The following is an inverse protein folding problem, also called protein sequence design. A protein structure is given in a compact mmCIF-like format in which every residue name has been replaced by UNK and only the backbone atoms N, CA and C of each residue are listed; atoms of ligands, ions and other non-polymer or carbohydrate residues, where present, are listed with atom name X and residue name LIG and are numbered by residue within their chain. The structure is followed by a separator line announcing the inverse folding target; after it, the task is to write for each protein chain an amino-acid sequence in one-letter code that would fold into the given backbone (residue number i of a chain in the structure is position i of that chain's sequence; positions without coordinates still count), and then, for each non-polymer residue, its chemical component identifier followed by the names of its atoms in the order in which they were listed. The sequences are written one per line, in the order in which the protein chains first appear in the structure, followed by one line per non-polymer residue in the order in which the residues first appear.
data_IF_565258854371
#
_entry.id   IF_565258854371
#
_cell.length_a   1.000
_cell.length_b   1.000
_cell.length_c   1.000
_cell.angle_alpha   90.00
_cell.angle_beta   90.00
_cell.angle_gamma   90.00
#
_symmetry.space_group_name_H-M   'P 1'
#
loop_
_entity.id
_entity.type
_entity.pdbx_description
1 polymer ?
#
# COMPACT_ATOMS: atom_id res chain seq x y z
N UNK A 1 3.46 -8.75 -16.74
CA UNK A 1 2.70 -8.02 -17.60
C UNK A 1 1.30 -7.25 -17.08
N UNK A 2 0.32 -8.48 -16.73
CA UNK A 2 -1.44 -7.46 -16.90
C UNK A 2 -0.87 -6.52 -15.58
N UNK A 3 -0.25 -6.58 -14.58
CA UNK A 3 -0.19 -5.08 -13.64
C UNK A 3 0.61 -4.01 -14.18
N UNK A 4 1.33 -3.89 -15.20
CA UNK A 4 1.96 -2.91 -16.03
C UNK A 4 1.17 -2.61 -17.47
N UNK A 5 -0.02 -3.19 -17.57
CA UNK A 5 -1.11 -2.52 -18.78
C UNK A 5 -1.82 -1.13 -18.11
N UNK A 6 -1.88 -1.22 -17.05
CA UNK A 6 -2.98 0.03 -16.27
C UNK A 6 -2.44 0.70 -15.35
N UNK A 7 -0.76 0.57 -14.54
CA UNK A 7 -0.04 0.90 -13.87
C UNK A 7 1.41 1.36 -14.24
N UNK A 8 1.91 2.15 -14.23
CA UNK A 8 3.07 3.24 -14.71
C UNK A 8 4.34 2.19 -14.17
N UNK A 9 5.16 1.21 -15.31
CA UNK A 9 6.12 0.47 -14.53
C UNK A 9 6.96 1.05 -13.81
N UNK A 10 6.90 2.78 -13.92
CA UNK A 10 8.32 3.29 -13.03
C UNK A 10 7.91 3.21 -11.44
N UNK A 11 6.70 3.23 -11.38
CA UNK A 11 5.95 3.46 -10.39
C UNK A 11 6.34 2.01 -9.58
N UNK A 12 5.60 0.95 -10.23
CA UNK A 12 5.45 -0.14 -9.62
C UNK A 12 6.66 -0.66 -9.06
N UNK A 13 8.28 -0.48 -9.55
CA UNK A 13 9.58 -0.65 -9.05
C UNK A 13 9.84 0.13 -7.45
N UNK A 14 9.33 1.32 -7.64
CA UNK A 14 9.78 2.18 -6.54
C UNK A 14 8.80 2.88 -5.76
N UNK A 15 7.44 2.58 -5.79
CA UNK A 15 6.46 2.69 -4.77
C UNK A 15 5.42 1.60 -5.11
N UNK A 16 5.88 0.73 -5.14
CA UNK A 16 5.11 -1.01 -5.48
C UNK A 16 3.52 -0.23 -4.80
N UNK A 17 3.22 -0.60 -3.54
CA UNK A 17 1.99 -0.05 -2.56
C UNK A 17 1.40 1.03 -3.09
N UNK A 18 2.10 2.15 -3.44
CA UNK A 18 1.40 3.32 -3.85
C UNK A 18 0.67 3.21 -5.79
N UNK A 19 1.70 2.19 -5.98
CA UNK A 19 1.12 2.46 -7.55
C UNK A 19 -0.28 1.34 -7.80
N UNK A 20 -0.60 0.55 -6.69
CA UNK A 20 -2.03 0.07 -6.20
C UNK A 20 -3.07 0.53 -6.54
N UNK A 21 -2.73 1.78 -6.09
CA UNK A 21 -3.74 2.72 -5.71
C UNK A 21 -3.78 4.05 -6.37
N UNK A 22 -2.55 4.22 -8.18
CA UNK A 22 -2.84 4.70 -9.29
C UNK A 22 -3.54 3.98 -10.26
N UNK A 23 -4.35 2.86 -10.27
CA UNK A 23 -4.54 2.10 -11.60
C UNK A 23 -5.54 3.15 -12.47
N UNK A 24 -4.84 3.27 -13.70
CA UNK A 24 -6.01 3.98 -14.95
C UNK A 24 -7.29 3.05 -14.82
N UNK A 25 -8.32 3.75 -14.04
CA UNK A 25 -9.53 3.23 -14.63
C UNK A 25 -10.29 3.28 -15.50
N UNK A 26 -9.66 4.72 -16.46
CA UNK A 26 -10.20 5.01 -17.39
C UNK A 26 -9.59 4.04 -18.82
N UNK A 27 -8.65 4.18 -18.52
CA UNK A 27 -7.70 3.20 -19.43
C UNK A 27 -8.55 1.92 -19.38
N UNK A 28 -8.57 1.21 -18.33
CA UNK A 28 -9.29 -0.24 -18.12
C UNK A 28 -10.73 -0.40 -19.06
N UNK A 29 -11.37 0.55 -18.98
CA UNK A 29 -12.53 0.92 -19.66
C UNK A 29 -12.03 0.87 -20.84
N UNK A 30 -11.45 2.05 -21.24
CA UNK A 30 -11.35 2.32 -22.95
C UNK A 30 -10.62 1.29 -23.95
N UNK A 31 -9.67 0.16 -23.26
CA UNK A 31 -9.36 -1.04 -23.44
C UNK A 31 -10.31 -2.14 -24.08
N UNK A 32 -11.31 -2.23 -23.07
CA UNK A 32 -12.61 -2.93 -23.01
C UNK A 32 -13.48 -2.53 -23.88
N UNK A 33 -13.68 -1.50 -24.71
CA UNK A 33 -14.29 -0.74 -24.95
C UNK A 33 -14.99 -1.49 -26.21
N UNK A 34 -14.47 -2.11 -26.80
CA UNK A 34 -14.90 -3.18 -28.22
C UNK A 34 -15.63 -3.98 -27.58
N UNK A 35 -16.08 -4.49 -26.52
CA UNK A 35 -16.86 -5.63 -26.08
C UNK A 35 -18.11 -5.13 -25.31
N UNK A 36 -18.52 -3.58 -25.75
CA UNK A 36 -19.66 -2.72 -25.38
C UNK A 36 -20.00 -2.22 -26.40
N UNK A 37 -21.26 -3.28 -27.04
CA UNK A 37 -21.98 -3.60 -28.15
C UNK A 37 -23.35 -2.76 -27.79
N UNK A 38 -23.62 -1.64 -28.74
CA UNK A 38 -24.92 -1.15 -28.57
C UNK A 38 -25.95 -1.84 -28.69
N UNK A 39 -27.26 -1.81 -28.34
CA UNK A 39 -28.54 -2.87 -28.44
C UNK A 39 -29.00 -3.10 -29.89
N UNK A 40 -28.79 -1.94 -31.01
CA UNK A 40 -29.14 -2.03 -32.30
C UNK A 40 -27.69 -2.38 -33.03
N UNK A 41 -26.48 -2.98 -32.45
CA UNK A 41 -25.43 -3.37 -33.48
C UNK A 41 -25.54 -4.77 -33.78
N UNK A 42 -25.45 -4.71 -35.49
CA UNK A 42 -25.65 -6.16 -36.12
C UNK A 42 -25.21 -7.35 -35.77
N UNK A 43 -23.88 -6.91 -34.79
CA UNK A 43 -23.02 -8.19 -34.21
C UNK A 43 -23.76 -8.47 -32.51
N UNK A 44 -24.85 -7.87 -32.22
CA UNK A 44 -25.28 -7.85 -31.01
C UNK A 44 -25.91 -9.13 -30.94
N UNK A 45 -25.28 -9.55 -29.35
CA UNK A 45 -26.16 -11.63 -28.82
C UNK A 45 -25.94 -11.27 -27.56
N UNK A 46 -26.70 -11.91 -27.25
CA UNK A 46 -27.10 -12.00 -25.61
C UNK A 46 -26.10 -11.91 -24.17
N UNK A 47 -24.77 -12.63 -24.68
CA UNK A 47 -23.26 -12.45 -24.17
C UNK A 47 -23.15 -11.05 -24.23
N UNK A 48 -23.35 -10.11 -25.22
CA UNK A 48 -22.98 -8.79 -24.77
C UNK A 48 -23.56 -7.95 -24.10
N UNK A 49 -24.40 -8.29 -22.89
CA UNK A 49 -25.01 -8.18 -22.24
C UNK A 49 -23.77 -8.39 -20.51
N UNK A 50 -22.59 -9.23 -20.88
CA UNK A 50 -21.71 -9.25 -20.00
C UNK A 50 -20.61 -9.44 -20.28
N UNK A 51 -20.15 -9.28 -21.58
CA UNK A 51 -19.34 -9.69 -22.48
C UNK A 51 -18.29 -8.25 -21.76
N UNK A 52 -18.27 -6.97 -21.49
CA UNK A 52 -17.40 -6.13 -21.54
C UNK A 52 -17.35 -6.24 -19.88
N UNK A 53 -18.09 -6.19 -19.04
CA UNK A 53 -17.61 -6.43 -17.54
C UNK A 53 -16.97 -7.53 -17.51
N UNK A 54 -17.34 -8.69 -18.10
CA UNK A 54 -16.41 -10.04 -18.04
C UNK A 54 -15.00 -9.93 -18.33
N UNK A 55 -14.99 -8.99 -19.31
CA UNK A 55 -13.31 -8.68 -19.91
C UNK A 55 -12.50 -7.28 -18.76
N UNK A 56 -13.48 -6.71 -18.47
CA UNK A 56 -12.52 -6.14 -17.05
C UNK A 56 -12.06 -6.55 -15.91
N UNK A 57 -13.06 -7.38 -15.81
CA UNK A 57 -13.14 -8.56 -14.22
C UNK A 57 -11.87 -9.41 -14.68
N UNK A 58 -11.25 -9.69 -16.26
CA UNK A 58 -10.34 -10.80 -16.49
C UNK A 58 -9.13 -9.63 -16.06
N UNK A 59 -8.83 -9.00 -16.57
CA UNK A 59 -7.95 -7.42 -16.89
C UNK A 59 -8.00 -7.42 -15.32
N UNK A 60 -8.43 -7.21 -14.19
CA UNK A 60 -8.04 -6.54 -13.21
C UNK A 60 -7.96 -8.26 -12.16
N UNK A 61 -8.00 -9.58 -12.58
CA UNK A 61 -7.94 -10.70 -12.10
C UNK A 61 -6.78 -10.16 -11.29
N UNK A 62 -5.41 -9.95 -12.04
CA UNK A 62 -4.66 -9.87 -10.63
C UNK A 62 -4.29 -9.96 -9.44
N UNK A 63 -4.99 -8.92 -9.29
CA UNK A 63 -5.16 -8.23 -7.60
C UNK A 63 -5.69 -8.89 -7.11
N UNK A 64 -6.50 -10.03 -6.93
CA UNK A 64 -6.47 -11.72 -6.10
C UNK A 64 -5.13 -12.21 -5.89
N UNK A 65 -4.29 -11.87 -6.65
CA UNK A 65 -2.89 -13.25 -6.67
C UNK A 65 -1.89 -12.43 -5.70
N UNK A 66 -1.88 -10.78 -6.01
CA UNK A 66 -0.74 -9.95 -5.63
C UNK A 66 -0.46 -10.41 -4.13
N UNK A 67 -0.91 -10.74 -2.87
CA UNK A 67 -0.22 -11.31 -2.27
C UNK A 67 0.16 -12.42 -2.02
N UNK A 68 0.09 -13.19 -3.19
CA UNK A 68 0.55 -14.60 -2.81
C UNK A 68 2.09 -14.71 -3.90
N UNK A 69 1.94 -14.24 -4.88
CA UNK A 69 3.53 -13.79 -5.80
C UNK A 69 3.88 -12.78 -5.03
N UNK A 70 3.76 -11.75 -4.52
CA UNK A 70 4.48 -10.74 -3.48
C UNK A 70 5.16 -11.81 -2.32
N UNK A 71 4.49 -12.60 -1.89
CA UNK A 71 4.93 -13.69 -0.72
C UNK A 71 5.78 -14.47 -1.26
N UNK A 72 5.60 -14.66 -2.55
CA UNK A 72 6.76 -16.12 -2.95
C UNK A 72 8.00 -15.51 -3.07
N UNK A 73 7.75 -13.97 -4.08
CA UNK A 73 8.94 -13.34 -4.26
C UNK A 73 9.91 -12.61 -3.04
N UNK A 74 8.96 -12.78 -2.13
CA UNK A 74 9.75 -12.44 -0.42
C UNK A 74 10.50 -13.34 -0.18
N UNK A 75 9.96 -14.88 -0.01
CA UNK A 75 10.90 -15.80 0.26
C UNK A 75 11.77 -16.35 -0.57
N UNK A 76 12.08 -15.69 -1.56
CA UNK A 76 13.57 -16.36 -2.18
C UNK A 76 14.72 -15.50 -2.02
N UNK A 77 14.30 -13.81 -0.74
CA UNK A 77 15.19 -13.85 -0.20
C UNK A 77 16.14 -14.23 1.05
N UNK A 78 17.72 -14.09 0.22
CA UNK A 78 18.88 -14.49 1.15
C UNK A 78 18.48 -13.66 2.82
N UNK A 79 18.38 -14.30 3.72
CA UNK A 79 18.25 -13.64 5.26
C UNK A 79 19.54 -14.03 5.95
N UNK A 80 20.07 -14.66 5.38
CA UNK A 80 21.44 -15.19 5.71
C UNK A 80 22.86 -13.91 5.69
N UNK A 81 22.65 -13.16 6.12
CA UNK A 81 23.12 -11.63 5.94
C UNK A 81 24.04 -11.38 7.47
N UNK A 82 25.09 -10.21 7.26
CA UNK A 82 25.43 -9.77 8.53
C UNK A 82 24.63 -8.33 8.88
N UNK A 83 25.00 -8.50 10.22
CA UNK A 83 24.11 -7.04 10.63
C UNK A 83 24.69 -5.76 10.03
N UNK A 84 24.41 -5.00 9.60
CA UNK A 84 24.61 -3.25 9.27
C UNK A 84 24.32 -2.68 10.24
N UNK A 85 23.97 -2.51 11.11
CA UNK A 85 23.08 -1.61 11.93
C UNK A 85 24.05 -1.82 13.49
N UNK A 86 25.09 -1.55 14.10
CA UNK A 86 25.11 -1.79 15.54
C UNK A 86 24.56 -2.53 16.51
N UNK A 87 24.70 -3.80 17.24
CA UNK A 87 24.09 -4.49 18.04
C UNK A 87 23.75 -3.74 19.23
N UNK A 88 24.50 -2.26 19.43
CA UNK A 88 23.93 -1.70 20.52
C UNK A 88 23.00 -1.30 20.56
N UNK A 89 22.13 -0.42 19.07
CA UNK A 89 21.66 0.24 19.08
C UNK A 89 20.27 -1.27 18.63
N UNK A 90 20.36 -2.32 17.96
CA UNK A 90 18.88 -3.31 17.38
C UNK A 90 20.09 -4.59 18.30
N UNK A 91 19.27 -4.70 19.67
CA UNK A 91 19.44 -5.81 20.41
C UNK A 91 17.81 -6.14 21.16
N UNK A 92 18.36 -7.18 22.24
CA UNK A 92 17.40 -7.76 22.85
C UNK A 92 15.99 -7.58 23.64
N UNK A 93 16.42 -5.87 23.82
CA UNK A 93 15.65 -5.09 24.87
C UNK A 93 14.67 -4.26 24.13
N UNK A 94 14.97 -4.13 22.74
CA UNK A 94 13.85 -3.44 22.09
C UNK A 94 12.81 -3.69 22.12
N UNK A 95 11.63 -2.71 21.50
CA UNK A 95 10.66 -3.35 20.65
C UNK A 95 10.47 -2.83 19.58
N UNK A 96 10.50 -3.90 18.55
CA UNK A 96 10.24 -3.33 17.13
C UNK A 96 9.38 -3.93 16.39
N UNK A 97 8.99 -2.65 15.68
CA UNK A 97 8.03 -2.72 14.81
C UNK A 97 8.44 -3.04 13.48
N UNK A 98 8.48 -4.05 12.54
CA UNK A 98 9.22 -4.12 11.29
C UNK A 98 7.94 -4.07 10.60
N UNK A 99 7.95 -3.20 9.28
CA UNK A 99 7.69 -3.06 8.54
C UNK A 99 8.36 -3.99 7.11
N UNK A 100 9.14 -4.39 7.64
CA UNK A 100 9.73 -5.78 6.47
C UNK A 100 9.04 -6.87 6.26
N UNK A 101 8.83 -7.91 5.53
CA UNK A 101 8.35 -9.44 5.24
C UNK A 101 9.37 -10.39 6.26
N UNK A 102 10.55 -9.91 5.74
CA UNK A 102 12.18 -11.13 6.05
C UNK A 102 12.15 -11.22 7.96
N UNK A 103 12.88 -12.41 8.10
CA UNK A 103 13.08 -12.83 9.35
C UNK A 103 14.01 -12.13 9.50
N UNK A 104 15.40 -11.47 8.99
CA UNK A 104 16.28 -10.59 9.06
C UNK A 104 16.87 -10.24 10.73
N UNK A 105 16.09 -9.71 11.14
CA UNK A 105 16.10 -9.47 12.69
C UNK A 105 16.36 -10.64 13.36
N UNK A 106 15.31 -11.64 13.54
CA UNK A 106 15.31 -12.80 14.08
C UNK A 106 17.21 -13.31 13.65
N UNK A 107 17.42 -14.09 12.45
CA UNK A 107 18.34 -14.24 12.09
C UNK A 107 19.74 -13.79 12.35
N UNK A 108 19.69 -12.47 11.69
CA UNK A 108 20.95 -11.88 11.73
C UNK A 108 21.63 -11.00 13.03
N UNK A 109 20.46 -10.34 13.67
CA UNK A 109 20.56 -10.11 15.09
C UNK A 109 20.53 -10.46 15.91
N UNK A 110 19.44 -11.87 16.35
CA UNK A 110 19.29 -12.26 17.01
C UNK A 110 18.39 -11.91 17.66
N UNK A 111 17.52 -11.63 17.80
CA UNK A 111 16.26 -10.55 18.14
C UNK A 111 15.02 -11.49 18.79
N UNK A 112 14.87 -11.74 19.90
CA UNK A 112 14.03 -12.54 20.00
C UNK A 112 12.26 -12.03 19.51
N UNK A 113 11.88 -13.49 18.52
CA UNK A 113 10.28 -12.67 18.20
C UNK A 113 9.24 -12.65 18.51
N UNK A 114 9.35 -12.51 19.77
CA UNK A 114 8.48 -11.41 20.73
C UNK A 114 8.52 -10.36 21.11
N UNK A 115 9.59 -9.57 21.09
CA UNK A 115 9.96 -8.18 20.84
C UNK A 115 9.54 -7.70 19.48
N UNK A 116 9.42 -8.73 18.42
CA UNK A 116 9.09 -8.14 16.72
C UNK A 116 7.72 -8.32 16.67
N UNK A 117 6.98 -6.99 16.56
CA UNK A 117 5.65 -7.43 15.84
C UNK A 117 6.07 -6.69 13.97
N UNK A 118 5.86 -7.47 13.32
CA UNK A 118 5.57 -7.90 11.79
C UNK A 118 4.16 -7.01 11.13
N UNK A 119 4.35 -6.15 11.01
CA UNK A 119 3.04 -5.01 11.30
C UNK A 119 1.99 -5.36 9.82
N UNK A 120 3.20 -6.29 9.17
CA UNK A 120 2.44 -6.29 7.39
C UNK A 120 2.61 -7.75 7.31
N UNK A 121 2.99 -8.72 8.24
CA UNK A 121 2.78 -10.05 8.31
C UNK A 121 4.38 -10.45 7.80
N UNK A 122 4.49 -11.82 8.47
CA UNK A 122 5.90 -12.57 7.68
C UNK A 122 5.96 -13.38 6.79
N UNK A 123 6.68 -13.58 5.47
CA UNK A 123 6.65 -14.43 4.71
C UNK A 123 6.73 -15.84 4.77
N UNK A 124 7.00 -16.57 5.88
CA UNK A 124 7.50 -17.34 6.22
C UNK A 124 6.67 -18.13 7.49
N UNK A 125 5.54 -17.32 7.22
CA UNK A 125 4.46 -17.53 7.97
C UNK A 125 3.26 -18.41 7.62
N UNK A 126 1.72 -19.08 7.80
CA UNK A 126 1.32 -19.35 7.15
C UNK A 126 0.40 -18.24 7.15
N UNK A 127 0.39 -16.67 7.54
CA UNK A 127 -0.82 -15.90 7.44
C UNK A 127 -0.04 -15.31 6.32
N UNK A 128 -1.33 -14.59 5.44
CA UNK A 128 -1.57 -13.45 4.48
C UNK A 128 -0.30 -12.52 4.90
N UNK A 129 0.49 -12.00 3.89
CA UNK A 129 0.88 -10.61 3.81
C UNK A 129 0.18 -9.77 3.45
N UNK A 130 0.17 -8.20 4.33
CA UNK A 130 -0.84 -7.09 3.91
C UNK A 130 -0.02 -6.43 2.84
N UNK A 131 -0.22 -5.87 1.89
CA UNK A 131 0.27 -5.60 0.92
C UNK A 131 -0.53 -4.29 0.06
N UNK A 132 -0.71 -3.27 -0.10
CA UNK A 132 -1.63 -2.44 -0.94
C UNK A 132 -1.61 -1.01 -0.39
N UNK A 133 -2.55 -0.34 -1.53
CA UNK A 133 -1.99 1.20 -0.80
C UNK A 133 -2.97 1.93 -0.01
N UNK A 134 -2.86 3.39 0.56
CA UNK A 134 -3.89 3.46 1.32
C UNK A 134 -5.19 4.91 1.08
N UNK A 135 -5.21 5.29 -0.85
CA UNK A 135 -5.36 5.85 -0.76
C UNK A 135 -7.02 5.72 -0.49
N UNK A 136 -7.60 6.20 0.02
CA UNK A 136 -8.95 6.52 0.27
C UNK A 136 -10.25 7.04 -1.00
N UNK A 137 -9.73 8.10 -1.31
CA UNK A 137 -10.13 8.48 -2.73
C UNK A 137 -10.84 7.60 -3.85
N UNK A 138 -9.73 6.38 -3.83
CA UNK A 138 -9.98 5.21 -4.65
C UNK A 138 -11.73 4.49 -4.44
N UNK A 139 -11.96 4.51 -3.59
CA UNK A 139 -13.28 4.49 -3.47
C UNK A 139 -14.43 5.03 -3.52
N UNK A 140 -14.19 6.28 -3.79
CA UNK A 140 -15.18 7.65 -3.81
C UNK A 140 -15.37 7.07 -6.05
N UNK A 141 -15.31 6.40 -6.11
CA UNK A 141 -15.57 6.11 -8.12
C UNK A 141 -16.73 6.07 -8.27
N UNK A 142 -16.97 7.74 -8.58
CA UNK A 142 -18.10 8.18 -9.25
C UNK A 142 -18.14 8.27 -10.47
N UNK A 143 -19.42 8.13 -11.09
CA UNK A 143 -20.47 8.86 -12.12
C UNK A 143 -19.66 9.92 -13.32
N UNK A 144 -18.43 9.45 -14.00
CA UNK A 144 -18.23 9.58 -15.40
C UNK A 144 -18.08 8.33 -16.20
N UNK A 145 -19.09 8.06 -17.30
CA UNK A 145 -18.97 7.52 -18.16
C UNK A 145 -17.97 7.84 -19.08
N UNK A 146 -17.17 7.11 -19.14
CA UNK A 146 -16.07 7.61 -20.38
C UNK A 146 -16.63 7.36 -21.78
N UNK A 147 -17.33 6.75 -22.31
CA UNK A 147 -18.21 7.02 -23.21
C UNK A 147 -18.67 8.17 -23.51
N UNK A 148 -19.16 9.02 -22.48
CA UNK A 148 -19.47 10.72 -22.05
C UNK A 148 -18.79 11.75 -22.61
N UNK A 149 -17.52 11.37 -22.46
CA UNK A 149 -16.30 11.96 -22.63
C UNK A 149 -16.10 13.20 -24.02
N UNK A 150 -16.93 12.47 -24.69
CA UNK A 150 -17.25 13.12 -26.28
C UNK A 150 -18.08 14.64 -26.18
N UNK A 151 -18.98 14.65 -25.18
CA UNK A 151 -19.39 15.93 -24.84
C UNK A 151 -18.75 17.02 -23.91
N UNK A 152 -17.75 18.09 -24.66
CA UNK A 152 -17.36 18.91 -23.86
C UNK A 152 -18.00 20.31 -22.58
N UNK A 153 -19.58 19.61 -23.11
CA UNK A 153 -20.01 20.56 -22.69
C UNK A 153 -20.79 20.09 -21.41
N UNK A 154 -20.80 20.27 -19.98
CA UNK A 154 -21.03 19.65 -18.78
C UNK A 154 -22.38 20.01 -18.19
N UNK A 155 -22.88 18.66 -18.83
CA UNK A 155 -24.20 18.12 -17.77
C UNK A 155 -23.95 17.37 -17.71
N UNK A 156 -24.22 17.07 -16.49
CA UNK A 156 -24.07 16.26 -15.07
C UNK A 156 -25.87 15.27 -15.56
N UNK A 157 -25.85 14.62 -15.98
CA UNK A 157 -26.50 13.79 -16.15
C UNK A 157 -26.71 12.89 -14.70
N UNK A 158 -28.07 13.31 -13.86
CA UNK A 158 -28.43 12.14 -12.95
C UNK A 158 -28.63 10.91 -13.30
N UNK A 159 -27.92 10.09 -12.69
CA UNK A 159 -27.76 8.31 -12.92
C UNK A 159 -28.46 7.58 -13.17
N UNK A 160 -30.19 8.07 -12.45
CA UNK A 160 -31.03 6.90 -13.08
C UNK A 160 -31.17 6.28 -14.33
N UNK A 161 -31.09 6.55 -15.39
CA UNK A 161 -30.51 5.90 -16.59
C UNK A 161 -29.57 5.18 -17.19
N UNK A 162 -27.97 5.16 -15.97
CA UNK A 162 -27.11 4.73 -17.12
C UNK A 162 -27.01 3.29 -16.60
N UNK A 163 -26.54 2.78 -18.20
CA UNK A 163 -26.79 1.67 -18.02
C UNK A 163 -25.65 0.04 -17.56
N UNK A 164 -26.91 -0.78 -16.90
CA UNK A 164 -26.09 -1.47 -15.98
C UNK A 164 -25.22 -1.96 -16.01
N UNK A 165 -24.37 -2.59 -17.42
CA UNK A 165 -23.22 -2.88 -17.33
C UNK A 165 -22.23 -1.71 -17.11
N UNK A 166 -21.92 -0.46 -17.26
CA UNK A 166 -21.04 0.30 -16.88
C UNK A 166 -21.51 0.43 -15.84
N UNK A 167 -22.29 0.38 -14.53
CA UNK A 167 -22.48 0.23 -13.07
C UNK A 167 -22.30 -1.13 -12.72
N UNK A 168 -22.10 -2.08 -13.67
CA UNK A 168 -21.39 -3.05 -12.78
C UNK A 168 -20.00 -3.18 -13.19
N UNK A 169 -19.69 -2.51 -14.53
CA UNK A 169 -17.98 -3.05 -14.27
C UNK A 169 -17.10 -1.45 -13.33
N UNK A 170 -18.41 -0.46 -13.31
CA UNK A 170 -17.62 0.11 -12.21
C UNK A 170 -17.17 -0.21 -10.74
N UNK A 171 -18.41 -1.08 -10.28
CA UNK A 171 -17.89 -2.38 -9.00
C UNK A 171 -17.16 -2.90 -8.85
N UNK A 172 -17.01 -3.68 -10.51
CA UNK A 172 -15.97 -4.49 -10.69
C UNK A 172 -14.68 -3.53 -10.34
N UNK A 173 -14.00 -2.53 -10.94
CA UNK A 173 -13.01 -1.55 -10.70
C UNK A 173 -13.07 -0.92 -9.14
N UNK A 174 -14.11 -0.70 -8.65
CA UNK A 174 -14.23 -0.51 -7.16
C UNK A 174 -13.82 -1.90 -6.27
N UNK A 175 -14.47 -2.56 -6.87
CA UNK A 175 -13.87 -4.54 -5.65
C UNK A 175 -11.99 -4.73 -6.35
N UNK A 176 -11.44 -3.97 -7.14
CA UNK A 176 -9.71 -3.97 -7.50
C UNK A 176 -9.71 -3.30 -6.19
N UNK A 177 -10.35 -1.93 -5.71
CA UNK A 177 -9.28 -0.88 -5.12
C UNK A 177 -9.52 -1.42 -3.67
N UNK A 178 -10.66 -2.20 -3.19
CA UNK A 178 -11.15 -2.84 -2.24
C UNK A 178 -10.08 -4.21 -1.60
N UNK A 179 -9.62 -4.79 -2.72
CA UNK A 179 -8.72 -5.79 -2.22
C UNK A 179 -7.30 -5.37 -2.79
N UNK A 180 -7.02 -4.49 -3.10
CA UNK A 180 -5.62 -3.89 -2.79
C UNK A 180 -5.42 -2.79 -2.12
N UNK A 181 -6.39 -2.20 -0.98
CA UNK A 181 -6.54 -1.37 -0.04
C UNK A 181 -5.11 -1.87 0.88
N UNK A 182 -4.54 -1.16 1.78
CA UNK A 182 -4.43 -1.69 3.06
C UNK A 182 -5.00 -0.77 4.13
N UNK A 183 -6.04 -1.57 4.73
CA UNK A 183 -6.57 -1.45 6.06
C UNK A 183 -5.60 -0.77 7.46
N UNK A 184 -4.93 0.17 7.55
CA UNK A 184 -3.65 0.15 8.49
C UNK A 184 -4.60 0.52 9.60
N UNK A 185 -5.41 1.21 9.83
CA UNK A 185 -6.30 1.34 11.13
C UNK A 185 -6.98 0.14 11.64
N UNK A 186 -7.34 -0.89 10.69
CA UNK A 186 -7.90 -2.27 11.37
C UNK A 186 -6.34 -3.03 12.00
N UNK A 187 -5.61 -2.71 11.16
CA UNK A 187 -3.92 -3.57 11.88
C UNK A 187 -3.36 -2.38 12.70
N UNK A 188 -3.56 -1.26 13.12
CA UNK A 188 -3.27 -0.62 14.37
C UNK A 188 -3.92 -1.17 15.42
N UNK A 189 -5.58 -1.10 15.64
CA UNK A 189 -7.04 -2.31 16.29
C UNK A 189 -6.24 -3.68 16.73
N UNK A 190 -6.06 -4.45 15.66
CA UNK A 190 -5.49 -5.94 16.48
C UNK A 190 -4.60 -5.73 16.88
N UNK A 191 -3.49 -4.64 16.55
CA UNK A 191 -2.01 -5.02 17.29
C UNK A 191 -1.94 -3.76 18.72
N UNK A 192 -2.96 -3.72 18.83
CA UNK A 192 -3.38 -2.08 20.01
C UNK A 192 -2.59 -2.08 21.21
N UNK A 193 -2.63 -3.46 21.64
CA UNK A 193 -1.50 -3.68 22.75
C UNK A 193 0.16 -3.45 22.60
N UNK A 194 0.36 -4.17 21.71
CA UNK A 194 2.13 -3.21 20.91
C UNK A 194 1.99 -1.72 21.22
N UNK A 195 1.45 -1.11 20.65
CA UNK A 195 1.45 0.50 20.79
C UNK A 195 0.81 1.07 22.23
N UNK A 196 0.28 0.35 23.00
CA UNK A 196 -0.24 0.91 24.58
C UNK A 196 1.47 0.65 25.00
N UNK A 197 1.86 -0.32 24.68
CA UNK A 197 3.02 -0.41 25.38
C UNK A 197 4.32 0.40 25.12
N UNK A 198 4.26 1.51 24.23
CA UNK A 198 5.07 2.23 24.02
C UNK A 198 5.01 3.69 25.01
N UNK A 199 4.46 3.65 25.29
CA UNK A 199 4.29 4.75 26.66
C UNK A 199 5.42 5.50 27.34
N UNK A 200 6.42 4.30 27.78
CA UNK A 200 7.42 4.74 28.50
C UNK A 200 8.42 4.61 27.60
N UNK A 201 8.49 4.33 26.63
CA UNK A 201 9.74 4.80 25.32
C UNK A 201 10.33 6.21 25.07
N UNK A 202 11.83 6.45 25.43
CA UNK A 202 12.50 7.27 25.37
C UNK A 202 13.26 7.82 24.35
N UNK A 203 13.22 7.20 23.58
CA UNK A 203 14.03 6.81 21.87
C UNK A 203 13.34 5.98 21.14
N UNK A 204 13.21 6.71 20.12
CA UNK A 204 13.44 5.74 18.68
C UNK A 204 13.59 5.89 17.50
N UNK A 205 14.05 4.70 16.64
CA UNK A 205 14.81 4.37 15.82
C UNK A 205 14.41 4.27 14.77
N UNK A 206 13.73 5.12 13.56
CA UNK A 206 13.80 4.68 12.18
C UNK A 206 14.34 4.24 11.25
N UNK A 207 14.41 2.90 10.95
CA UNK A 207 15.86 2.60 10.13
C UNK A 207 15.73 1.83 8.96
N UNK A 208 16.25 2.55 7.76
CA UNK A 208 16.04 2.33 6.72
C UNK A 208 14.13 1.80 5.90
N UNK A 209 13.46 3.05 6.46
CA UNK A 209 11.96 3.44 5.98
C UNK A 209 11.92 4.59 5.28
N UNK A 210 10.92 4.27 4.07
CA UNK A 210 11.20 5.18 3.02
C UNK A 210 10.04 6.64 3.88
N UNK A 211 9.49 6.19 4.62
CA UNK A 211 8.65 7.30 5.44
C UNK A 211 7.33 7.70 4.47
N UNK A 212 6.65 6.37 3.58
CA UNK A 212 6.19 6.60 2.55
C UNK A 212 4.66 7.11 3.33
N UNK A 213 3.43 7.45 2.66
CA UNK A 213 2.50 8.02 3.15
C UNK A 213 1.38 6.48 3.59
N UNK A 214 1.59 5.76 2.43
CA UNK A 214 1.02 4.22 2.86
C UNK A 214 1.01 3.67 4.13
N UNK A 215 2.29 4.26 5.01
CA UNK A 215 2.56 3.73 6.59
C UNK A 215 2.41 4.80 8.15
N UNK A 216 1.92 5.97 6.67
CA UNK A 216 2.22 7.36 7.98
C UNK A 216 1.29 6.94 9.04
N UNK A 217 -0.27 6.16 9.31
CA UNK A 217 -0.67 5.94 10.36
C UNK A 217 -0.50 5.24 11.69
N UNK A 218 0.62 4.03 11.20
CA UNK A 218 1.39 3.75 12.00
C UNK A 218 2.48 4.59 13.24
N UNK A 219 2.99 5.63 12.34
CA UNK A 219 3.66 6.54 12.91
C UNK A 219 3.18 8.08 13.87
N UNK A 220 1.57 8.12 13.00
CA UNK A 220 0.68 9.00 13.67
C UNK A 220 0.84 8.30 14.91
N UNK A 221 0.26 6.84 14.84
CA UNK A 221 -0.53 6.05 16.32
C UNK A 221 1.15 5.80 17.37
N UNK A 222 2.09 5.65 16.64
CA UNK A 222 2.88 5.65 17.88
C UNK A 222 3.80 7.09 18.19
N UNK A 223 3.63 8.24 17.51
CA UNK A 223 3.46 9.66 18.18
C UNK A 223 2.64 9.98 19.31
N UNK A 224 1.70 8.90 18.77
CA UNK A 224 0.11 9.57 20.10
C UNK A 224 0.90 8.56 21.64
N UNK A 225 1.53 7.85 21.59
CA UNK A 225 1.42 6.86 22.91
C UNK A 225 2.97 7.57 23.46
N UNK A 226 3.74 7.91 22.64
CA UNK A 226 5.36 8.08 23.05
C UNK A 226 5.20 9.76 23.84
N UNK A 227 5.88 10.36 24.61
CA UNK A 227 6.16 11.49 25.67
C UNK A 227 6.45 12.58 24.55
N UNK A 228 6.51 13.68 24.21
CA UNK A 228 6.27 14.67 23.67
C UNK A 228 8.07 15.03 23.81
N UNK A 229 9.05 14.32 25.13
CA UNK A 229 10.43 14.89 25.04
C UNK A 229 10.65 13.67 24.38
N UNK A 230 9.91 12.42 24.03
CA UNK A 230 11.05 11.08 23.10
C UNK A 230 11.84 12.06 22.16
N UNK A 231 12.89 11.09 22.16
CA UNK A 231 14.01 11.43 21.07
C UNK A 231 13.95 10.64 19.58
N UNK A 232 13.31 11.06 18.39
CA UNK A 232 13.56 10.32 17.02
C UNK A 232 14.79 10.54 16.25
N UNK A 233 15.44 9.55 16.16
CA UNK A 233 16.74 9.07 15.37
C UNK A 233 16.38 8.41 13.78
N UNK A 234 16.39 9.08 12.86
CA UNK A 234 15.98 8.97 11.38
C UNK A 234 16.68 8.60 10.52
N UNK A 235 17.01 7.26 9.92
CA UNK A 235 18.38 6.73 9.26
C UNK A 235 17.79 8.17 7.36
N UNK A 236 18.92 8.05 7.10
CA UNK A 236 18.88 8.37 5.51
C UNK A 236 20.28 7.86 5.09
N UNK A 237 19.54 7.36 3.69
CA UNK A 237 20.78 6.77 3.05
C UNK A 237 21.65 7.89 2.25
N UNK A 238 20.81 9.10 1.64
CA UNK A 238 20.92 10.23 0.40
C UNK A 238 20.37 11.80 1.06
N UNK A 239 20.98 12.14 0.16
CA UNK A 239 20.37 14.15 0.40
C UNK A 239 19.38 14.09 0.19
N UNK A 240 18.78 13.25 -0.36
CA UNK A 240 17.34 13.69 -0.85
C UNK A 240 16.09 12.73 0.28
N UNK A 241 16.98 12.42 1.09
CA UNK A 241 15.69 11.79 1.83
C UNK A 241 15.54 12.72 3.63
N UNK A 242 16.33 13.55 3.38
CA UNK A 242 16.66 14.73 4.60
C UNK A 242 15.40 15.66 4.42
N UNK A 243 14.70 15.97 2.96
CA UNK A 243 13.45 16.47 3.10
C UNK A 243 12.12 16.16 3.59
N UNK A 244 12.38 14.94 3.10
CA UNK A 244 11.28 13.87 3.35
C UNK A 244 11.03 13.44 5.15
N UNK A 245 12.18 13.64 5.36
CA UNK A 245 12.09 13.26 7.26
C UNK A 245 11.39 14.86 7.63
N UNK A 246 12.35 15.96 7.40
CA UNK A 246 11.54 17.14 7.73
C UNK A 246 10.29 16.90 7.59
N UNK A 247 9.68 17.13 6.13
CA UNK A 247 8.05 17.37 5.97
C UNK A 247 7.59 15.99 7.03
N UNK A 248 8.18 14.13 7.57
CA UNK A 248 7.73 13.59 8.15
C UNK A 248 7.82 14.24 9.86
N UNK A 249 8.67 14.55 10.31
CA UNK A 249 8.65 15.36 11.38
C UNK A 249 7.75 16.94 11.81
N UNK A 250 7.56 17.32 10.54
CA UNK A 250 6.73 18.34 10.81
C UNK A 250 5.33 17.94 10.43
N UNK A 251 4.62 17.17 9.92
CA UNK A 251 3.68 16.52 9.96
C UNK A 251 2.94 16.06 11.63
N UNK A 252 3.96 14.86 12.04
CA UNK A 252 3.48 14.31 13.11
C UNK A 252 4.37 14.96 14.20
N UNK A 253 4.89 16.31 14.40
CA UNK A 253 4.92 17.34 15.43
C UNK A 253 6.16 17.18 16.30
N UNK A 254 6.79 16.61 15.77
CA UNK A 254 7.63 15.88 16.34
C UNK A 254 9.18 16.68 16.16
N UNK A 255 9.32 17.61 17.22
CA UNK A 255 10.30 18.62 17.45
C UNK A 255 11.66 18.26 18.23
N UNK A 256 12.05 16.63 18.78
CA UNK A 256 13.17 16.15 18.99
C UNK A 256 13.69 15.26 17.73
N UNK A 257 13.93 15.49 16.83
CA UNK A 257 14.57 14.19 16.14
C UNK A 257 15.62 14.59 15.38
N UNK A 258 16.92 13.74 15.37
CA UNK A 258 17.88 13.99 14.53
C UNK A 258 18.65 12.92 13.29
N UNK A 259 18.87 13.52 12.43
CA UNK A 259 19.26 12.45 10.88
C UNK A 259 20.07 11.59 11.19
N UNK A 260 20.57 10.67 10.57
CA UNK A 260 21.72 9.50 11.30
C UNK A 260 21.55 8.91 9.95
N UNK A 261 22.99 9.19 9.74
CA UNK A 261 23.42 8.29 8.54
C UNK A 261 23.24 6.18 8.82
N UNK A 262 22.57 6.07 7.88
CA UNK A 262 22.41 4.38 7.91
C UNK A 262 24.10 3.54 8.47
N UNK A 263 24.77 4.21 7.70
CA UNK A 263 26.33 3.55 7.52
C UNK A 263 26.70 3.74 8.82
N UNK A 264 26.49 4.46 9.44
CA UNK A 264 27.19 5.09 10.72
C UNK A 264 26.41 4.39 11.66
N UNK A 265 25.37 3.94 11.98
CA UNK A 265 24.99 2.96 13.06
C UNK A 265 25.65 1.84 13.24
#
# INVERSE_FOLDING_TARGET
EAICKYIPEEELWFQFEMALGELDKYQVQEENASYYLDYGDENWKDSANHDFQFMVEQDLAFASYIPYYFKKWIEQIDTNVLPLVSKRIINNTCKILNFNYTDTLERAYKVPAENILYIHGKALSSKKLVVGHHDISTFQYGAVSPFNAAEEHGIYIQDDDEDFRITETKEIIKAYFQKTYKDTFGIIQMNQNFFDSLININEIFILGHSLSSVDMDYFVEIRKRVLHSCKWYISYFSESDLDNMEYFAKRLDIKNFQPVMLSNL
#
